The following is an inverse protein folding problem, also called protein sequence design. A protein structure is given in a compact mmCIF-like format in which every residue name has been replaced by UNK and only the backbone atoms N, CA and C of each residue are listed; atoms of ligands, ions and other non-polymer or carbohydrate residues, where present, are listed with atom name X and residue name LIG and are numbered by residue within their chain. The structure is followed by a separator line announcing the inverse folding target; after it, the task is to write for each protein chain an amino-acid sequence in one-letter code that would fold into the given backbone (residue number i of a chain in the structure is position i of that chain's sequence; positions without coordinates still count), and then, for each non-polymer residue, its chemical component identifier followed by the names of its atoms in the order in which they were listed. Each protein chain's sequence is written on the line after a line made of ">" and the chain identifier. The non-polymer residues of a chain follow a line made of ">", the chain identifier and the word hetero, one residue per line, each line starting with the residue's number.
data_IF_684968796308
#
_entry.id   IF_684968796308
#
_cell.length_a   1.000
_cell.length_b   1.000
_cell.length_c   1.000
_cell.angle_alpha   90.00
_cell.angle_beta   90.00
_cell.angle_gamma   90.00
#
_symmetry.space_group_name_H-M   'P 1'
#
loop_
_entity.id
_entity.type
_entity.pdbx_description
1 polymer ?
#
# COMPACT_ATOMS: atom_id res chain seq x y z
N UNK A 1 6.77 -30.16 -32.74
CA UNK A 1 6.76 -28.69 -31.03
C UNK A 1 7.43 -29.80 -30.30
N UNK A 2 8.59 -29.63 -29.20
CA UNK A 2 8.29 -30.44 -28.46
C UNK A 2 7.71 -30.01 -27.09
N UNK A 3 7.28 -30.92 -25.78
CA UNK A 3 6.39 -31.05 -25.17
C UNK A 3 7.29 -30.32 -24.19
N UNK A 4 6.70 -29.03 -23.40
CA UNK A 4 7.36 -29.01 -22.19
C UNK A 4 6.97 -29.62 -20.97
N UNK A 5 8.00 -30.30 -19.97
CA UNK A 5 7.57 -30.80 -19.12
C UNK A 5 6.64 -30.24 -17.88
N UNK A 6 5.86 -30.83 -17.40
CA UNK A 6 4.96 -30.41 -16.44
C UNK A 6 5.70 -31.08 -14.89
N UNK A 7 5.26 -29.64 -13.92
CA UNK A 7 6.06 -30.11 -12.80
C UNK A 7 4.94 -30.58 -12.03
N UNK A 8 5.62 -32.28 -11.84
CA UNK A 8 4.82 -33.13 -10.90
C UNK A 8 4.59 -32.50 -9.18
N UNK A 9 4.03 -32.02 -8.78
CA UNK A 9 3.44 -32.24 -7.56
C UNK A 9 3.56 -33.43 -6.46
N UNK A 10 4.28 -33.71 -5.86
CA UNK A 10 4.64 -34.55 -5.04
C UNK A 10 3.06 -35.17 -4.36
N UNK A 11 2.82 -36.60 -4.89
CA UNK A 11 1.67 -37.03 -3.72
C UNK A 11 2.95 -36.86 -2.29
N UNK A 12 2.91 -37.23 -1.12
CA UNK A 12 3.18 -37.73 -0.35
C UNK A 12 2.32 -38.67 0.65
N UNK A 13 2.94 -39.92 0.21
CA UNK A 13 1.78 -41.31 0.76
C UNK A 13 2.95 -41.77 2.15
N UNK A 14 1.90 -41.71 3.20
CA UNK A 14 2.65 -42.23 4.66
C UNK A 14 2.92 -43.76 4.23
N UNK A 15 3.39 -43.87 5.12
CA UNK A 15 3.30 -44.37 6.48
C UNK A 15 4.43 -44.47 7.61
N UNK A 16 3.62 -44.45 8.96
CA UNK A 16 4.67 -45.09 9.44
C UNK A 16 5.13 -44.56 11.09
N UNK A 17 4.22 -45.26 12.27
CA UNK A 17 4.68 -44.80 13.47
C UNK A 17 6.38 -44.67 14.03
N UNK A 18 7.04 -44.25 14.78
CA UNK A 18 8.00 -44.16 15.27
C UNK A 18 8.38 -43.41 16.15
N UNK A 19 8.24 -43.44 17.72
CA UNK A 19 8.75 -42.59 18.47
C UNK A 19 10.06 -42.19 18.69
N UNK A 20 10.26 -41.05 18.60
CA UNK A 20 11.72 -41.11 19.78
C UNK A 20 12.17 -39.59 19.69
N UNK A 21 12.51 -39.22 21.35
CA UNK A 21 12.06 -38.29 22.34
C UNK A 21 13.41 -37.43 22.08
N UNK A 22 12.95 -36.03 22.58
CA UNK A 22 13.46 -35.23 23.21
C UNK A 22 14.78 -34.41 22.45
N UNK A 23 14.47 -33.03 22.43
CA UNK A 23 15.42 -31.69 22.49
C UNK A 23 14.81 -30.35 22.12
N UNK A 24 15.30 -29.55 22.86
CA UNK A 24 14.38 -28.21 22.91
C UNK A 24 14.72 -27.33 21.21
N UNK A 25 13.74 -26.08 21.08
CA UNK A 25 14.14 -24.99 21.50
C UNK A 25 12.66 -24.41 21.80
N UNK A 26 12.23 -23.27 22.64
CA UNK A 26 11.83 -22.31 22.76
C UNK A 26 10.94 -21.51 21.45
N UNK A 27 9.65 -21.16 21.74
CA UNK A 27 9.08 -19.98 20.69
C UNK A 27 9.35 -18.98 20.89
N UNK A 28 9.83 -18.00 20.39
CA UNK A 28 10.27 -16.96 20.11
C UNK A 28 9.17 -16.22 19.89
N UNK A 29 9.46 -15.36 21.33
CA UNK A 29 8.41 -13.99 21.52
C UNK A 29 8.66 -12.97 20.17
N UNK A 30 7.68 -12.00 20.06
CA UNK A 30 8.33 -11.33 18.60
C UNK A 30 8.09 -9.98 19.41
N UNK A 31 9.21 -9.44 19.06
CA UNK A 31 10.60 -8.44 19.47
C UNK A 31 9.34 -6.95 19.30
N UNK A 32 8.87 -6.12 20.38
CA UNK A 32 8.60 -4.97 20.09
C UNK A 32 9.26 -4.03 19.80
N UNK A 33 8.92 -3.31 18.46
CA UNK A 33 9.57 -2.33 18.23
C UNK A 33 8.90 -0.72 18.50
N UNK A 34 9.93 -0.28 19.54
CA UNK A 34 9.68 0.75 19.49
C UNK A 34 9.69 2.05 18.72
N UNK A 35 8.79 2.77 18.16
CA UNK A 35 8.92 4.45 17.59
C UNK A 35 9.83 5.01 18.45
N UNK A 36 11.25 5.61 18.60
CA UNK A 36 11.38 6.62 18.43
C UNK A 36 10.78 7.69 17.95
N UNK A 37 10.11 8.73 18.30
CA UNK A 37 9.49 9.89 18.11
C UNK A 37 10.45 10.30 18.49
N UNK A 38 11.57 11.18 18.10
CA UNK A 38 12.49 12.40 18.22
C UNK A 38 11.59 13.59 17.61
N UNK A 39 10.90 14.34 17.92
CA UNK A 39 10.22 15.79 17.85
C UNK A 39 11.07 16.63 18.87
N UNK A 40 12.51 17.20 17.98
CA UNK A 40 13.17 18.34 18.84
C UNK A 40 12.43 19.65 18.17
N UNK A 41 11.42 19.98 18.96
CA UNK A 41 10.87 21.91 18.76
C UNK A 41 11.90 22.31 19.00
N UNK A 42 12.18 23.49 18.22
CA UNK A 42 12.32 24.96 17.85
C UNK A 42 11.90 26.21 18.16
N UNK A 43 11.96 26.54 20.25
CA UNK A 43 11.12 27.30 20.30
C UNK A 43 12.22 28.78 19.78
N UNK A 44 11.23 30.03 19.64
CA UNK A 44 11.59 31.10 19.54
C UNK A 44 10.95 32.07 19.97
N UNK A 45 11.53 32.58 21.21
CA UNK A 45 10.98 33.21 21.49
C UNK A 45 10.39 34.87 21.41
N UNK A 46 9.43 35.26 22.44
CA UNK A 46 9.04 36.58 22.56
C UNK A 46 9.53 37.86 22.52
N UNK A 47 8.39 38.86 21.66
CA UNK A 47 8.67 40.38 21.64
C UNK A 47 7.23 40.94 21.41
N UNK A 48 7.05 41.43 22.85
CA UNK A 48 5.55 42.61 22.77
C UNK A 48 5.76 44.13 22.44
N UNK A 49 4.50 44.82 22.90
CA UNK A 49 4.31 46.32 22.23
C UNK A 49 4.44 46.61 20.88
N UNK A 50 3.32 47.23 20.08
CA UNK A 50 1.90 47.91 21.22
C UNK A 50 1.88 49.58 20.71
N UNK A 51 1.32 49.24 19.75
CA UNK A 51 0.15 50.70 19.47
C UNK A 51 -0.97 50.83 19.08
N UNK A 52 -2.25 51.56 19.48
CA UNK A 52 -3.28 51.82 18.48
C UNK A 52 -3.25 52.87 17.17
N UNK A 53 -3.75 52.68 16.44
CA UNK A 53 -3.71 53.39 14.95
C UNK A 53 -4.75 52.99 14.45
N UNK A 54 -5.59 54.47 14.21
CA UNK A 54 -6.61 54.89 13.73
C UNK A 54 -6.90 53.52 12.38
N UNK A 55 -8.87 53.48 12.48
CA UNK A 55 -8.98 52.41 11.34
C UNK A 55 -9.15 53.55 10.06
N UNK A 56 -8.76 53.68 8.73
CA UNK A 56 -8.57 53.96 7.72
C UNK A 56 -9.30 52.63 6.77
N UNK A 57 -10.02 52.48 6.12
CA UNK A 57 -10.67 51.70 5.04
C UNK A 57 -9.71 51.34 4.36
N UNK A 58 -9.05 49.88 4.33
CA UNK A 58 -7.93 49.92 3.60
C UNK A 58 -9.03 48.93 2.28
N UNK A 59 -8.97 49.78 1.18
CA UNK A 59 -9.58 49.15 -0.21
C UNK A 59 -9.00 47.73 -0.34
N UNK A 60 -9.64 46.95 -0.73
CA UNK A 60 -9.14 45.58 -1.00
C UNK A 60 -9.03 45.74 -2.68
N UNK A 61 -7.71 45.61 -2.86
CA UNK A 61 -6.70 45.59 -4.18
C UNK A 61 -7.91 44.61 -4.69
N UNK A 62 -8.51 44.64 -6.17
CA UNK A 62 -9.31 43.92 -7.15
C UNK A 62 -8.20 42.49 -6.92
N UNK A 63 -9.21 41.60 -6.29
CA UNK A 63 -8.09 40.36 -6.84
C UNK A 63 -7.48 39.93 -7.64
N UNK A 64 -6.16 39.44 -7.76
CA UNK A 64 -5.11 38.90 -8.86
C UNK A 64 -6.56 38.10 -9.64
N UNK A 65 -6.16 37.62 -10.83
CA UNK A 65 -7.19 36.65 -11.46
C UNK A 65 -6.42 35.31 -10.92
N UNK A 66 -7.72 34.87 -10.71
CA UNK A 66 -7.49 33.60 -10.15
C UNK A 66 -6.48 32.18 -11.01
N UNK A 67 -5.65 32.24 -10.90
CA UNK A 67 -4.28 32.01 -11.52
C UNK A 67 -4.94 30.49 -12.18
N UNK A 68 -5.00 30.23 -13.47
CA UNK A 68 -5.77 29.36 -14.26
C UNK A 68 -4.69 27.97 -13.85
N UNK A 69 -5.55 27.40 -12.70
CA UNK A 69 -4.83 25.61 -12.01
C UNK A 69 -3.92 25.53 -13.08
N UNK A 70 -3.01 25.78 -13.43
CA UNK A 70 -1.64 24.72 -14.39
C UNK A 70 -2.40 23.53 -14.22
N UNK A 71 -2.77 22.84 -15.21
CA UNK A 71 -2.85 21.60 -15.20
C UNK A 71 -2.27 20.66 -14.66
N UNK A 72 -2.17 20.23 -13.76
CA UNK A 72 -1.12 19.27 -13.32
C UNK A 72 -1.16 18.90 -14.02
N UNK A 73 0.25 18.47 -14.82
CA UNK A 73 0.59 17.61 -15.74
C UNK A 73 -0.08 16.74 -16.09
N UNK A 74 -0.93 15.84 -16.79
CA UNK A 74 -1.52 14.89 -16.36
C UNK A 74 -0.43 13.82 -15.80
N UNK A 75 -0.18 13.53 -14.50
CA UNK A 75 0.59 12.77 -14.44
C UNK A 75 0.50 11.20 -15.22
N UNK A 76 1.39 11.09 -16.08
CA UNK A 76 1.47 9.71 -16.96
C UNK A 76 0.88 9.03 -15.99
N UNK A 77 -0.24 8.76 -15.60
CA UNK A 77 -0.28 7.31 -14.68
C UNK A 77 0.29 6.12 -15.33
N UNK A 78 1.55 5.34 -15.11
CA UNK A 78 1.92 4.20 -15.58
C UNK A 78 1.24 3.29 -16.46
N UNK A 79 0.62 3.30 -17.21
CA UNK A 79 -0.08 1.91 -18.00
C UNK A 79 -0.18 0.55 -17.67
N UNK A 80 1.55 0.57 -17.03
CA UNK A 80 2.11 -0.56 -16.81
C UNK A 80 2.36 -0.54 -15.16
N UNK A 81 2.38 -1.35 -14.54
CA UNK A 81 2.79 -1.44 -12.71
C UNK A 81 4.32 -2.04 -12.84
N UNK A 82 5.08 -1.73 -11.87
CA UNK A 82 6.63 -2.49 -11.77
C UNK A 82 6.14 -4.11 -11.60
N UNK A 83 6.90 -5.25 -11.44
CA UNK A 83 6.88 -6.32 -11.78
C UNK A 83 6.87 -6.46 -9.94
N UNK A 84 6.26 -7.94 -9.67
CA UNK A 84 5.68 -8.16 -7.64
C UNK A 84 7.11 -8.43 -6.93
N UNK A 85 7.56 -7.85 -6.40
CA UNK A 85 8.66 -8.40 -5.22
C UNK A 85 7.96 -9.28 -4.54
N UNK A 86 8.33 -10.55 -4.47
CA UNK A 86 8.23 -11.80 -3.55
C UNK A 86 8.51 -11.48 -2.34
N UNK A 87 8.21 -11.46 -1.02
CA UNK A 87 8.97 -10.99 0.13
C UNK A 87 9.47 -12.40 1.00
N UNK A 88 8.14 -13.44 0.39
CA UNK A 88 7.59 -14.65 1.15
C UNK A 88 7.01 -15.47 0.40
N UNK A 89 6.50 -16.99 0.38
CA UNK A 89 5.94 -17.95 -0.42
C UNK A 89 4.59 -17.08 0.18
N UNK A 90 3.90 -16.95 -1.31
CA UNK A 90 2.72 -16.49 -0.67
C UNK A 90 2.67 -14.72 -0.14
N UNK A 91 3.31 -14.45 -0.06
CA UNK A 91 3.48 -12.45 0.52
C UNK A 91 4.49 -12.28 -0.95
N UNK A 92 3.59 -10.74 -1.45
CA UNK A 92 4.14 -9.76 -2.33
C UNK A 92 4.17 -8.54 -2.05
N UNK A 93 4.98 -7.41 -2.44
CA UNK A 93 4.37 -5.85 -2.60
C UNK A 93 5.18 -5.49 -3.94
N UNK A 94 4.36 -4.45 -4.36
CA UNK A 94 4.44 -3.19 -5.47
C UNK A 94 4.90 -2.23 -5.10
N UNK A 95 5.90 -1.32 -5.69
CA UNK A 95 5.81 -0.22 -5.25
C UNK A 95 5.15 0.99 -6.52
N UNK A 96 4.38 1.44 -6.25
CA UNK A 96 3.42 2.02 -6.87
C UNK A 96 3.91 3.40 -7.29
N UNK A 97 3.62 3.29 -9.00
CA UNK A 97 3.95 4.99 -9.63
C UNK A 97 3.33 6.00 -9.03
N UNK A 98 4.19 7.43 -9.25
CA UNK A 98 3.61 8.78 -8.99
C UNK A 98 3.62 9.15 -7.39
N UNK A 99 3.70 8.19 -6.53
CA UNK A 99 3.58 8.43 -4.95
C UNK A 99 4.57 7.53 -4.33
N UNK A 100 4.99 7.98 -3.46
CA UNK A 100 5.96 6.75 -2.77
C UNK A 100 5.24 5.59 -2.20
N UNK A 101 4.36 5.23 -2.66
CA UNK A 101 2.87 3.72 -2.10
C UNK A 101 3.40 2.59 -2.29
N UNK A 102 3.22 2.05 -1.52
CA UNK A 102 2.75 -0.16 -1.71
C UNK A 102 1.81 -0.70 -1.83
N UNK A 103 1.66 -1.45 -2.98
CA UNK A 103 0.75 -2.17 -2.91
C UNK A 103 1.09 -3.82 -2.23
N UNK A 104 0.53 -4.31 -1.45
CA UNK A 104 1.14 -5.45 -1.12
C UNK A 104 -0.54 -6.54 -1.44
N UNK A 105 0.12 -8.20 -1.42
CA UNK A 105 -0.54 -9.08 -1.71
C UNK A 105 -0.40 -9.90 -1.06
N UNK A 106 -1.41 -10.90 -0.21
CA UNK A 106 -1.01 -11.71 0.41
C UNK A 106 -1.95 -13.18 0.13
N UNK A 107 -1.80 -14.05 -0.52
CA UNK A 107 -2.20 -15.49 -0.81
C UNK A 107 -2.15 -16.43 0.40
N UNK A 108 -3.57 -16.41 1.48
CA UNK A 108 -3.75 -17.88 2.04
C UNK A 108 -4.49 -19.03 1.38
N UNK A 109 -4.67 -19.45 2.11
CA UNK A 109 -5.62 -21.09 1.64
C UNK A 109 -7.24 -20.52 1.24
N UNK A 110 -7.59 -20.45 -0.17
CA UNK A 110 -8.96 -20.00 -0.24
C UNK A 110 -9.26 -18.58 -0.68
N UNK A 111 -8.00 -17.33 0.23
CA UNK A 111 -8.31 -16.27 0.04
C UNK A 111 -7.58 -15.53 -0.23
N UNK A 112 -7.56 -13.93 -0.71
CA UNK A 112 -6.24 -13.46 -0.71
C UNK A 112 -6.86 -11.95 0.00
N UNK A 113 -5.80 -11.22 0.16
CA UNK A 113 -5.31 -9.82 0.89
C UNK A 113 -4.88 -9.14 0.03
N UNK A 114 -5.95 -7.92 -0.33
CA UNK A 114 -5.00 -6.63 -0.89
C UNK A 114 -4.12 -5.50 0.46
N UNK A 115 -3.49 -5.17 0.04
CA UNK A 115 -3.10 -3.92 1.05
C UNK A 115 -2.72 -2.63 0.14
N UNK A 116 -3.99 -1.46 0.17
CA UNK A 116 -3.62 -0.02 0.02
C UNK A 116 -3.71 -0.54 -1.93
N UNK A 117 -4.74 -0.41 -1.92
CA UNK A 117 -5.15 -0.36 -3.92
C UNK A 117 -4.49 1.09 -4.48
N UNK A 118 -4.13 1.81 -4.07
CA UNK A 118 -3.25 2.88 -4.72
C UNK A 118 -4.30 4.37 -4.83
N UNK A 119 -3.99 5.56 -5.74
CA UNK A 119 -4.23 6.91 -5.45
C UNK A 119 -5.36 7.48 -6.37
N UNK A 120 -5.75 6.30 -7.44
CA UNK A 120 -6.90 6.26 -8.34
C UNK A 120 -7.29 5.12 -8.67
N UNK A 121 -8.89 5.04 -9.35
CA UNK A 121 -9.01 4.11 -9.60
C UNK A 121 -8.56 3.44 -11.11
N UNK A 122 -7.75 4.13 -11.90
CA UNK A 122 -6.99 3.46 -12.70
C UNK A 122 -6.02 2.71 -12.31
N UNK A 123 -5.51 3.21 -11.45
CA UNK A 123 -4.51 2.50 -10.77
C UNK A 123 -4.76 1.31 -9.91
N UNK A 124 -5.64 1.71 -9.17
CA UNK A 124 -6.55 0.32 -8.67
C UNK A 124 -6.94 -0.63 -9.40
N UNK A 125 -7.36 -0.61 -10.64
CA UNK A 125 -7.81 -1.03 -11.76
C UNK A 125 -6.67 -2.28 -12.26
N UNK A 126 -5.48 -1.54 -12.16
CA UNK A 126 -4.13 -2.01 -12.59
C UNK A 126 -3.45 -2.96 -11.74
N UNK A 127 -3.60 -2.47 -10.77
CA UNK A 127 -3.42 -3.57 -9.37
C UNK A 127 -4.50 -4.72 -9.33
N UNK A 128 -5.49 -4.51 -9.52
CA UNK A 128 -6.08 -5.54 -9.53
C UNK A 128 -6.05 -6.96 -10.63
N UNK A 129 -6.09 -5.83 -11.86
CA UNK A 129 -5.32 -7.25 -12.80
C UNK A 129 -4.30 -7.79 -12.85
N UNK A 130 -2.87 -7.09 -12.10
CA UNK A 130 -1.56 -7.65 -11.61
C UNK A 130 -1.30 -8.50 -10.80
N UNK A 131 -2.63 -8.46 -9.51
CA UNK A 131 -3.10 -9.10 -8.60
C UNK A 131 -3.33 -10.39 -8.87
N UNK A 132 -4.55 -10.80 -9.74
CA UNK A 132 -5.34 -11.73 -10.61
C UNK A 132 -4.13 -12.25 -11.88
N UNK A 133 -3.15 -12.37 -12.29
CA UNK A 133 -2.10 -13.00 -12.99
C UNK A 133 -1.30 -13.36 -11.78
N UNK A 134 -1.16 -12.74 -10.73
CA UNK A 134 -0.06 -13.43 -9.51
C UNK A 134 -0.73 -14.23 -8.78
N UNK A 135 -2.00 -14.31 -8.98
CA UNK A 135 -2.80 -15.08 -7.97
C UNK A 135 -3.20 -16.41 -8.57
N UNK A 136 -3.25 -16.53 -9.91
CA UNK A 136 -3.66 -17.27 -10.83
C UNK A 136 -4.87 -17.92 -10.65
N UNK A 137 -5.24 -19.21 -11.64
CA UNK A 137 -6.29 -20.14 -11.69
C UNK A 137 -7.46 -19.18 -11.47
N UNK A 138 -8.18 -18.11 -11.88
CA UNK A 138 -9.43 -17.31 -11.84
C UNK A 138 -9.48 -16.95 -10.11
N UNK A 139 -8.36 -17.03 -9.37
CA UNK A 139 -8.29 -16.25 -7.57
C UNK A 139 -8.16 -15.04 -7.84
N UNK A 140 -9.11 -14.15 -7.03
CA UNK A 140 -9.08 -12.84 -7.00
C UNK A 140 -9.18 -12.49 -5.53
N UNK A 141 -9.06 -10.99 -5.82
CA UNK A 141 -8.97 -10.05 -4.17
C UNK A 141 -10.41 -10.72 -3.45
N UNK A 142 -10.14 -11.30 -2.26
CA UNK A 142 -11.05 -11.45 -1.45
C UNK A 142 -11.13 -10.34 -0.26
N UNK A 143 -10.62 -9.82 0.07
CA UNK A 143 -9.96 -8.80 1.61
C UNK A 143 -9.03 -7.42 0.76
N UNK A 144 -9.45 -6.49 1.54
CA UNK A 144 -8.95 -5.38 1.15
C UNK A 144 -8.27 -4.68 2.47
N UNK A 145 -7.56 -4.36 2.90
CA UNK A 145 -6.79 -3.68 4.11
C UNK A 145 -6.24 -2.13 3.47
N UNK A 146 -7.04 -1.40 4.55
CA UNK A 146 -6.29 0.45 4.20
C UNK A 146 -6.16 0.59 4.83
N UNK A 147 -4.74 1.21 5.24
CA UNK A 147 -3.75 0.99 6.16
C UNK A 147 -4.26 2.21 6.99
N UNK A 148 -4.66 3.73 6.16
CA UNK A 148 -4.90 4.76 6.67
C UNK A 148 -6.18 5.77 6.01
N UNK A 149 -6.55 6.79 6.10
CA UNK A 149 -7.46 7.07 5.25
C UNK A 149 -6.96 8.69 4.14
N UNK A 150 -5.56 7.98 3.77
CA UNK A 150 -4.93 8.98 2.64
C UNK A 150 -5.56 8.86 0.81
N UNK A 151 -5.27 10.06 0.67
CA UNK A 151 -6.14 9.55 -0.91
C UNK A 151 -5.32 8.54 -2.06
N UNK A 152 -3.96 8.37 -1.65
CA UNK A 152 -2.98 7.69 -2.48
C UNK A 152 -2.87 6.25 -1.91
N UNK A 153 -3.60 5.82 -1.14
CA UNK A 153 -4.14 4.37 -0.65
C UNK A 153 -5.63 3.94 -0.82
N UNK A 154 -6.42 5.15 -0.61
CA UNK A 154 -8.02 4.66 -0.46
C UNK A 154 -8.93 4.68 -1.92
N UNK A 155 -8.10 5.68 -2.85
CA UNK A 155 -9.17 5.85 -4.38
C UNK A 155 -8.99 4.81 -5.12
N UNK A 156 -8.13 3.99 -5.41
CA UNK A 156 -8.32 2.71 -5.39
C UNK A 156 -8.62 1.64 -5.25
N UNK A 157 -9.73 2.03 -4.21
CA UNK A 157 -10.56 0.41 -3.67
C UNK A 157 -11.82 0.32 -4.17
N UNK A 158 -12.59 1.19 -5.21
CA UNK A 158 -13.64 0.93 -6.10
C UNK A 158 -13.51 0.19 -7.61
N UNK A 159 -11.98 -0.13 -7.37
CA UNK A 159 -12.05 -1.30 -8.35
C UNK A 159 -11.98 -2.82 -7.94
N UNK A 160 -12.78 -2.72 -7.12
CA UNK A 160 -12.33 -4.11 -5.76
C UNK A 160 -13.81 -4.62 -5.48
N UNK A 161 -14.18 -5.37 -6.09
CA UNK A 161 -15.96 -5.93 -5.37
C UNK A 161 -15.33 -6.70 -4.57
N UNK A 162 -15.25 -6.36 -3.14
CA UNK A 162 -15.20 -6.98 -1.64
C UNK A 162 -15.66 -6.06 -0.63
N UNK A 163 -16.29 -6.97 0.09
CA UNK A 163 -17.29 -6.18 1.04
C UNK A 163 -16.29 -5.19 1.95
N UNK A 164 -17.11 -4.20 2.82
CA UNK A 164 -16.62 -3.81 3.52
C UNK A 164 -17.41 -3.79 4.82
#
# INVERSE_FOLDING_TARGET
>A
MPELPRPVYGRTVGPGQGRAALCGTSPATPARVRARTGVSGTERGRGAAGAAGTRRGRRVPAGRPRGRHRRAGSAMEPTELPEWEHLAPGVARLRLPGWDCTAGLVRGEGAALLVDPGASLAQGEAVRRAAGRLLGDGSHVTHLALTHPHFDLVLGRPAFDVPV
#
